data_IF_372900797445
#
_entry.id   IF_372900797445
#
_cell.length_a   1.000
_cell.length_b   1.000
_cell.length_c   1.000
_cell.angle_alpha   90.00
_cell.angle_beta   90.00
_cell.angle_gamma   90.00
#
_symmetry.space_group_name_H-M   'P 1'
#
loop_
_entity.id
_entity.type
_entity.pdbx_description
1 polymer ?
#
# COMPACT_ATOMS: atom_id res chain seq x y z
N UNK A 1 -57.49 -23.14 -0.76
CA UNK A 1 -56.33 -24.00 0.62
C UNK A 1 -55.11 -23.51 0.41
N UNK A 2 -54.84 -21.94 1.01
CA UNK A 2 -53.16 -21.65 0.92
C UNK A 2 -52.48 -22.43 2.16
N UNK A 3 -51.58 -22.59 2.53
CA UNK A 3 -50.09 -21.79 2.23
C UNK A 3 -49.07 -22.61 1.32
N UNK A 4 -47.81 -22.14 0.80
CA UNK A 4 -46.87 -21.06 1.13
C UNK A 4 -46.09 -20.33 0.86
N UNK A 5 -45.59 -19.20 0.49
CA UNK A 5 -44.03 -19.11 0.93
C UNK A 5 -42.88 -19.81 0.07
N UNK A 6 -42.04 -18.95 -0.46
CA UNK A 6 -41.24 -17.52 -0.25
C UNK A 6 -40.37 -17.49 -1.49
N UNK A 7 -39.86 -16.59 -1.79
CA UNK A 7 -38.53 -15.52 -2.01
C UNK A 7 -37.60 -16.33 -2.95
N UNK A 8 -37.41 -16.16 -3.94
CA UNK A 8 -36.54 -14.81 -4.51
C UNK A 8 -35.09 -15.48 -4.49
N UNK A 9 -34.41 -15.36 -6.36
CA UNK A 9 -32.84 -15.37 -5.96
C UNK A 9 -32.93 -15.33 -7.36
N UNK A 10 -33.00 -13.67 -8.07
CA UNK A 10 -31.99 -12.94 -8.08
C UNK A 10 -31.26 -12.77 -9.57
N UNK A 11 -31.92 -12.13 -9.99
CA UNK A 11 -30.44 -11.17 -11.26
C UNK A 11 -29.47 -12.32 -11.80
N UNK A 12 -29.69 -13.50 -12.46
CA UNK A 12 -28.29 -14.02 -12.82
C UNK A 12 -28.23 -13.45 -13.89
N UNK A 13 -27.72 -12.58 -14.55
CA UNK A 13 -27.25 -11.76 -15.92
C UNK A 13 -25.85 -10.93 -16.03
N UNK A 14 -25.49 -10.89 -14.80
CA UNK A 14 -24.57 -9.75 -14.53
C UNK A 14 -22.96 -9.71 -14.33
N UNK A 15 -22.69 -10.73 -13.92
CA UNK A 15 -21.42 -11.27 -13.16
C UNK A 15 -20.39 -12.39 -13.57
N UNK A 16 -20.30 -12.12 -15.30
CA UNK A 16 -19.46 -13.62 -15.68
C UNK A 16 -18.71 -12.64 -16.60
N UNK A 17 -17.82 -11.43 -16.30
CA UNK A 17 -16.33 -11.37 -17.13
C UNK A 17 -15.62 -10.07 -16.35
N UNK A 18 -14.80 -10.78 -15.51
CA UNK A 18 -13.93 -9.70 -14.66
C UNK A 18 -13.01 -10.66 -14.02
N UNK A 19 -13.27 -11.86 -13.40
CA UNK A 19 -12.16 -12.35 -12.16
C UNK A 19 -11.45 -12.93 -13.16
N UNK A 20 -10.92 -13.31 -14.11
CA UNK A 20 -9.64 -14.36 -14.46
C UNK A 20 -8.03 -13.90 -14.53
N UNK A 21 -8.08 -12.22 -14.81
CA UNK A 21 -6.84 -11.48 -14.80
C UNK A 21 -6.25 -10.59 -13.75
N UNK A 22 -7.08 -10.76 -12.66
CA UNK A 22 -6.84 -10.42 -10.93
C UNK A 22 -5.77 -11.80 -10.83
N UNK A 23 -6.20 -12.32 -10.70
CA UNK A 23 -5.83 -14.26 -9.73
C UNK A 23 -4.09 -14.42 -10.11
N UNK A 24 -3.98 -14.04 -11.39
CA UNK A 24 -2.39 -14.46 -12.06
C UNK A 24 -1.59 -13.82 -11.41
N UNK A 25 -1.89 -12.35 -11.16
CA UNK A 25 -0.27 -11.53 -11.29
C UNK A 25 -0.16 -11.75 -9.63
N UNK A 26 -0.91 -11.60 -9.02
CA UNK A 26 -0.93 -11.81 -6.88
C UNK A 26 -0.14 -12.59 -6.63
N UNK A 27 -0.15 -14.15 -7.08
CA UNK A 27 0.44 -15.51 -6.75
C UNK A 27 2.33 -15.21 -7.28
N UNK A 28 2.36 -14.22 -7.56
CA UNK A 28 3.89 -13.90 -7.90
C UNK A 28 4.32 -12.98 -7.08
N UNK A 29 4.02 -12.33 -6.61
CA UNK A 29 4.39 -11.48 -5.69
C UNK A 29 4.82 -11.97 -4.56
N UNK A 30 3.80 -12.87 -4.14
CA UNK A 30 3.73 -13.57 -2.11
C UNK A 30 4.98 -14.66 -2.71
N UNK A 31 5.11 -15.44 -3.40
CA UNK A 31 6.25 -15.64 -3.12
C UNK A 31 7.80 -15.16 -3.28
N UNK A 32 8.01 -14.05 -3.22
CA UNK A 32 9.42 -13.06 -2.29
C UNK A 32 9.20 -12.35 -1.45
N UNK A 33 7.60 -12.75 -0.57
CA UNK A 33 7.33 -12.40 0.73
C UNK A 33 8.31 -13.59 1.56
N UNK A 34 9.22 -13.63 2.20
CA UNK A 34 10.41 -14.40 3.29
C UNK A 34 9.64 -14.54 4.82
N UNK A 35 9.28 -15.37 5.52
CA UNK A 35 8.53 -14.54 6.72
C UNK A 35 9.34 -14.96 7.55
N UNK A 36 10.56 -15.77 7.19
CA UNK A 36 11.63 -15.80 8.65
C UNK A 36 13.31 -14.87 8.24
N UNK A 37 13.04 -14.24 9.55
CA UNK A 37 14.28 -14.00 10.48
C UNK A 37 14.37 -14.96 11.77
N UNK A 38 14.55 -15.88 11.81
CA UNK A 38 14.67 -16.81 13.09
C UNK A 38 13.75 -17.62 13.18
N UNK A 39 13.92 -19.40 13.34
CA UNK A 39 12.63 -20.27 13.47
C UNK A 39 12.50 -20.51 14.52
N UNK A 40 13.37 -19.48 15.38
CA UNK A 40 12.96 -19.63 17.36
C UNK A 40 11.58 -19.33 17.76
N UNK A 41 11.09 -18.11 17.02
CA UNK A 41 9.76 -17.17 17.28
C UNK A 41 8.59 -17.87 17.27
N UNK A 42 8.34 -18.80 16.26
CA UNK A 42 7.24 -19.67 15.99
C UNK A 42 7.18 -20.63 17.19
N UNK A 43 7.48 -21.01 18.22
CA UNK A 43 7.25 -22.03 19.07
C UNK A 43 6.77 -21.69 20.36
N UNK A 44 6.42 -20.11 20.54
CA UNK A 44 5.68 -19.74 21.62
C UNK A 44 5.16 -18.78 22.18
N UNK A 45 3.49 -19.04 21.34
CA UNK A 45 2.48 -18.02 20.72
C UNK A 45 2.52 -17.47 19.74
N UNK A 46 1.44 -17.63 18.59
CA UNK A 46 1.41 -16.89 17.61
C UNK A 46 2.01 -15.36 17.29
N UNK A 47 2.95 -15.73 16.04
CA UNK A 47 3.39 -14.28 15.72
C UNK A 47 2.20 -13.83 15.13
N UNK A 48 2.45 -12.39 15.79
CA UNK A 48 1.70 -11.35 14.88
C UNK A 48 3.17 -10.88 13.93
N UNK A 49 2.09 -10.49 12.58
CA UNK A 49 3.40 -9.86 11.67
C UNK A 49 3.22 -8.43 11.66
N UNK A 50 4.12 -7.97 11.55
CA UNK A 50 4.81 -6.55 11.44
C UNK A 50 4.21 -6.08 10.36
N UNK A 51 3.42 -4.76 10.71
CA UNK A 51 2.91 -4.19 9.50
C UNK A 51 3.46 -2.67 9.81
N UNK A 52 4.09 -2.08 8.80
CA UNK A 52 4.59 -0.69 8.78
C UNK A 52 3.68 0.39 8.20
N UNK A 53 2.85 1.12 8.30
CA UNK A 53 1.51 1.92 8.01
C UNK A 53 2.61 3.71 7.45
N UNK A 54 3.55 4.20 6.70
CA UNK A 54 3.74 5.08 6.11
C UNK A 54 2.69 6.10 5.14
N UNK A 55 2.42 7.09 5.98
CA UNK A 55 1.61 8.20 5.00
C UNK A 55 2.00 9.66 5.55
N UNK A 56 1.67 10.42 4.54
CA UNK A 56 2.13 12.09 4.62
C UNK A 56 1.13 12.74 4.26
N UNK A 57 1.02 13.96 3.45
CA UNK A 57 -0.55 14.95 3.44
C UNK A 57 -1.65 14.34 3.89
N UNK A 58 -1.47 14.68 5.29
CA UNK A 58 -2.76 14.73 6.13
C UNK A 58 -3.01 13.31 6.65
N UNK A 59 -2.51 12.40 6.43
CA UNK A 59 -2.74 10.73 7.11
C UNK A 59 -3.87 9.76 6.25
N UNK A 60 -4.33 11.07 5.75
CA UNK A 60 -5.94 9.86 5.36
C UNK A 60 -6.00 8.41 4.75
N UNK A 61 -4.46 8.69 3.62
CA UNK A 61 -5.01 6.87 3.27
C UNK A 61 -4.13 6.26 4.54
N UNK A 62 -3.36 6.46 5.04
CA UNK A 62 -3.09 5.58 5.85
C UNK A 62 -3.83 5.58 7.19
N UNK A 63 -4.88 6.48 7.10
CA UNK A 63 -5.99 6.02 7.89
C UNK A 63 -6.81 4.58 7.37
N UNK A 64 -6.96 4.48 6.06
CA UNK A 64 -8.01 3.62 5.17
C UNK A 64 -6.99 2.51 5.22
N UNK A 65 -6.17 2.36 4.68
CA UNK A 65 -5.13 1.30 4.67
C UNK A 65 -5.05 0.74 6.45
N UNK A 66 -5.20 1.10 7.49
CA UNK A 66 -5.24 0.93 8.80
C UNK A 66 -6.18 0.03 8.76
N UNK A 67 -7.66 0.67 8.63
CA UNK A 67 -8.83 -0.03 8.57
C UNK A 67 -9.41 -1.12 8.08
N UNK A 68 -9.10 -1.39 6.52
CA UNK A 68 -9.04 -2.48 5.74
C UNK A 68 -8.11 -3.15 6.38
N UNK A 69 -6.32 -3.46 6.75
CA UNK A 69 -5.81 -4.27 7.19
C UNK A 69 -6.33 -4.95 8.57
N UNK A 70 -6.79 -3.93 9.16
CA UNK A 70 -7.29 -4.56 10.79
C UNK A 70 -8.56 -5.39 10.42
N UNK A 71 -9.49 -4.84 9.49
CA UNK A 71 -10.73 -6.40 9.21
C UNK A 71 -10.33 -7.70 8.65
N UNK A 72 -8.70 -7.79 7.46
CA UNK A 72 -8.57 -8.75 6.92
C UNK A 72 -7.50 -9.59 7.54
N UNK A 73 -6.75 -8.49 8.77
CA UNK A 73 -5.50 -9.42 9.65
C UNK A 73 -5.63 -8.35 11.07
N UNK A 74 -6.26 -9.45 12.01
CA UNK A 74 -6.84 -8.93 13.49
C UNK A 74 -5.33 -8.88 14.42
N UNK A 75 -4.71 -9.64 14.16
CA UNK A 75 -3.78 -10.44 15.12
C UNK A 75 -2.34 -9.54 14.62
N UNK A 76 -2.78 -8.94 13.70
CA UNK A 76 -1.12 -8.11 12.97
C UNK A 76 -0.72 -6.87 13.96
N UNK A 77 0.83 -7.12 14.29
CA UNK A 77 1.12 -5.80 14.92
C UNK A 77 1.27 -4.40 14.13
N UNK A 78 0.50 -3.59 13.70
CA UNK A 78 0.72 -2.27 13.09
C UNK A 78 1.04 -0.96 13.75
N UNK A 79 2.15 -0.19 12.92
CA UNK A 79 2.86 0.86 13.62
C UNK A 79 2.35 1.57 12.40
N UNK A 80 1.69 2.81 12.36
CA UNK A 80 1.59 4.11 12.23
C UNK A 80 2.25 4.95 12.08
N UNK A 81 3.42 5.42 11.06
CA UNK A 81 4.00 6.58 10.80
C UNK A 81 3.79 7.33 9.87
N UNK A 82 3.21 8.95 10.50
CA UNK A 82 3.10 10.33 10.05
C UNK A 82 4.62 10.75 9.22
N UNK A 83 4.61 11.29 8.05
CA UNK A 83 5.75 12.40 7.69
C UNK A 83 6.38 13.55 8.49
N UNK A 84 4.24 13.85 8.88
CA UNK A 84 5.04 15.00 9.70
C UNK A 84 3.43 14.84 10.64
N UNK A 85 3.43 15.58 11.78
CA UNK A 85 2.59 15.80 12.80
C UNK A 85 1.20 15.78 12.58
N UNK A 86 0.59 16.25 11.68
CA UNK A 86 -0.66 16.13 11.29
C UNK A 86 -1.26 14.71 10.48
N UNK A 87 0.00 14.60 9.74
CA UNK A 87 -0.47 12.82 9.12
C UNK A 87 -0.71 11.75 10.35
N UNK A 88 0.42 11.64 11.33
CA UNK A 88 0.24 11.17 12.46
C UNK A 88 -0.99 11.38 13.42
N UNK A 89 -1.30 12.69 13.34
CA UNK A 89 -2.54 12.96 14.27
C UNK A 89 -3.62 12.53 13.64
N UNK A 90 -4.04 12.72 12.45
CA UNK A 90 -5.07 11.79 12.12
C UNK A 90 -5.13 10.41 11.86
N UNK A 91 -3.92 9.71 11.63
CA UNK A 91 -4.60 8.81 12.12
C UNK A 91 -4.57 7.97 13.60
N UNK A 92 -3.71 8.59 14.51
CA UNK A 92 -3.91 8.24 16.04
C UNK A 92 -5.69 8.42 16.19
N UNK A 93 -6.33 9.83 15.79
CA UNK A 93 -7.56 10.64 15.95
C UNK A 93 -8.65 9.03 15.41
N UNK A 94 -8.09 8.27 14.45
CA UNK A 94 -9.00 7.09 14.17
C UNK A 94 -8.29 5.74 14.30
N UNK A 95 -8.02 5.73 15.62
CA UNK A 95 -7.42 4.54 16.12
C UNK A 95 -6.94 3.19 15.26
N UNK A 96 -6.10 4.04 14.15
CA UNK A 96 -5.55 3.09 13.14
C UNK A 96 -4.41 2.08 13.27
N UNK A 97 -3.66 2.08 14.27
CA UNK A 97 -2.89 1.24 14.57
C UNK A 97 -2.28 1.08 16.35
N UNK A 98 -1.43 -0.25 16.19
CA UNK A 98 -1.19 -0.31 18.12
C UNK A 98 0.04 0.82 18.32
N UNK A 99 0.97 1.10 17.87
CA UNK A 99 2.03 2.05 17.83
C UNK A 99 1.64 3.20 16.50
N UNK A 100 2.32 4.63 17.23
CA UNK A 100 2.43 6.07 16.23
C UNK A 100 3.68 6.46 16.97
N UNK A 101 4.39 6.72 15.47
CA UNK A 101 5.27 7.74 15.57
C UNK A 101 5.40 8.93 14.03
N UNK A 102 6.34 10.07 14.56
CA UNK A 102 6.17 11.05 13.55
C UNK A 102 7.54 10.84 13.17
N UNK A 103 7.80 11.57 11.68
CA UNK A 103 9.12 11.88 11.27
C UNK A 103 10.26 11.08 11.17
N UNK A 104 11.26 11.61 10.46
CA UNK A 104 12.33 10.62 9.22
C UNK A 104 12.82 9.44 10.51
N UNK A 105 13.23 10.14 11.74
CA UNK A 105 13.80 8.92 12.42
C UNK A 105 13.12 7.58 12.84
N UNK A 106 11.73 8.13 12.66
CA UNK A 106 10.46 7.22 13.02
C UNK A 106 10.39 6.02 11.95
N UNK A 107 10.40 6.53 11.15
CA UNK A 107 10.53 5.62 9.59
C UNK A 107 11.70 4.74 9.35
N UNK A 108 12.68 5.31 9.68
CA UNK A 108 13.93 4.83 9.35
C UNK A 108 14.27 4.07 10.61
N UNK A 109 13.51 3.64 11.44
CA UNK A 109 13.62 2.62 12.54
C UNK A 109 12.56 1.51 12.77
N UNK A 110 11.23 1.81 12.48
CA UNK A 110 10.22 0.99 11.78
C UNK A 110 10.92 0.37 10.57
N UNK A 111 11.18 1.13 9.68
CA UNK A 111 11.32 0.19 8.44
C UNK A 111 12.44 -0.82 8.64
N UNK A 112 13.46 -0.98 9.68
CA UNK A 112 14.49 -1.64 10.00
C UNK A 112 13.19 -3.12 10.64
N UNK A 113 12.36 -2.95 11.18
CA UNK A 113 11.63 -4.07 12.60
C UNK A 113 10.10 -4.73 11.77
N UNK A 114 9.82 -3.74 10.63
CA UNK A 114 8.49 -4.01 9.61
C UNK A 114 9.17 -5.76 9.04
N UNK A 115 7.90 -6.29 8.53
CA UNK A 115 7.93 -7.39 7.50
C UNK A 115 7.31 -6.79 6.34
N UNK A 116 6.48 -5.97 6.58
CA UNK A 116 5.16 -5.63 5.50
C UNK A 116 5.38 -3.89 5.72
N UNK A 117 5.65 -3.64 4.44
CA UNK A 117 5.32 -1.67 4.73
C UNK A 117 4.95 -1.32 3.63
N UNK A 118 3.78 -0.78 4.05
CA UNK A 118 2.05 -0.06 3.06
C UNK A 118 1.98 1.44 3.12
N UNK A 119 1.96 1.95 1.69
CA UNK A 119 1.46 3.24 1.70
C UNK A 119 1.55 3.62 0.20
N UNK A 120 1.45 5.07 0.13
CA UNK A 120 1.09 5.96 -0.95
C UNK A 120 2.74 5.45 -1.38
N UNK A 121 2.97 5.69 -3.16
CA UNK A 121 4.37 5.22 -3.35
C UNK A 121 5.11 6.20 -3.28
N UNK A 122 4.79 7.36 -3.58
CA UNK A 122 5.37 8.42 -2.63
C UNK A 122 6.70 8.21 -1.78
N UNK A 123 6.44 7.18 -0.40
CA UNK A 123 7.17 7.17 0.54
C UNK A 123 8.61 6.61 0.31
N UNK A 124 8.81 6.00 -0.83
CA UNK A 124 9.94 5.46 -1.26
C UNK A 124 10.59 6.12 -2.27
N UNK A 125 10.07 7.79 -2.87
CA UNK A 125 10.28 8.51 -3.26
C UNK A 125 11.11 9.91 -2.76
N UNK A 126 12.59 10.39 -2.81
CA UNK A 126 13.28 11.22 -2.31
C UNK A 126 12.20 12.61 -2.16
N UNK A 127 12.21 13.44 -1.69
CA UNK A 127 11.46 15.17 -1.91
C UNK A 127 10.26 15.18 -2.46
N UNK A 128 10.06 13.34 -2.28
CA UNK A 128 8.36 13.89 -2.44
C UNK A 128 7.69 14.03 -1.50
N UNK A 129 6.35 14.55 -2.16
CA UNK A 129 5.16 15.45 -1.39
C UNK A 129 5.57 16.73 -0.71
N UNK A 130 5.98 17.39 -1.72
CA UNK A 130 6.62 18.69 -1.61
C UNK A 130 7.45 18.80 -0.46
N UNK A 131 8.57 17.92 -0.15
CA UNK A 131 9.74 17.52 0.76
C UNK A 131 9.27 16.55 1.61
N UNK A 132 8.29 16.43 2.48
CA UNK A 132 8.02 15.53 3.12
C UNK A 132 8.60 14.33 2.93
N UNK A 133 9.14 13.71 2.55
CA UNK A 133 9.79 12.96 2.03
C UNK A 133 11.15 12.65 2.30
N UNK A 134 11.96 12.73 3.07
CA UNK A 134 13.73 13.19 2.58
C UNK A 134 14.24 11.97 2.06
N UNK A 135 15.43 11.95 1.63
CA UNK A 135 16.08 10.88 0.90
C UNK A 135 16.44 9.86 2.13
N UNK A 136 16.59 10.13 3.56
CA UNK A 136 16.71 9.40 4.20
C UNK A 136 15.39 8.28 4.37
N UNK A 137 14.31 8.37 4.39
CA UNK A 137 12.69 8.34 4.48
C UNK A 137 12.98 7.29 3.32
N UNK A 138 13.26 8.04 2.32
CA UNK A 138 13.02 7.18 1.07
C UNK A 138 13.78 6.09 0.81
N UNK A 139 14.83 5.98 0.96
CA UNK A 139 15.66 5.00 1.08
C UNK A 139 16.06 3.82 2.24
N UNK A 140 15.19 4.18 3.55
CA UNK A 140 15.00 3.33 4.09
C UNK A 140 13.72 2.46 3.89
N UNK A 141 12.60 2.89 3.32
CA UNK A 141 11.78 2.26 2.85
C UNK A 141 12.53 1.26 1.67
N UNK A 142 13.38 1.65 0.61
CA UNK A 142 13.62 1.27 -0.43
C UNK A 142 14.95 0.17 -0.06
N UNK A 143 15.16 0.14 0.55
CA UNK A 143 16.30 -0.87 0.85
C UNK A 143 16.12 -1.74 2.35
N UNK A 144 14.56 -1.74 3.42
CA UNK A 144 14.11 -2.78 3.86
C UNK A 144 13.87 -4.06 2.87
N UNK A 145 14.28 -4.71 3.82
CA UNK A 145 13.92 -6.02 3.74
C UNK A 145 12.62 -6.61 3.51
N UNK A 146 11.63 -5.56 4.12
CA UNK A 146 10.48 -6.06 4.16
C UNK A 146 9.55 -5.77 2.76
N UNK A 147 8.55 -6.47 2.84
CA UNK A 147 7.70 -6.37 1.40
C UNK A 147 7.02 -5.24 1.39
N UNK A 148 7.02 -4.44 -0.09
CA UNK A 148 6.37 -3.38 -0.17
C UNK A 148 5.38 -3.53 -0.70
N UNK A 149 4.07 -2.76 -0.20
CA UNK A 149 2.73 -2.96 -0.78
C UNK A 149 2.64 -1.58 -0.93
N UNK A 150 3.18 -0.76 -2.32
CA UNK A 150 2.87 0.70 -2.23
C UNK A 150 1.47 1.28 -3.51
N UNK A 151 0.81 1.73 -3.18
CA UNK A 151 -0.48 2.51 -3.63
C UNK A 151 -0.10 3.23 -4.27
N UNK A 152 -0.60 3.06 -5.87
CA UNK A 152 0.05 4.13 -7.49
C UNK A 152 -0.75 5.34 -6.71
N UNK A 153 -0.19 6.33 -6.37
CA UNK A 153 -1.03 7.65 -6.21
C UNK A 153 -0.34 8.85 -7.23
N UNK A 154 -1.00 9.66 -8.14
CA UNK A 154 -0.48 10.65 -8.52
C UNK A 154 -0.15 11.96 -7.51
N UNK A 155 0.22 11.83 -6.24
CA UNK A 155 0.90 12.59 -5.51
C UNK A 155 1.89 13.14 -5.97
N UNK A 156 3.03 12.89 -6.63
CA UNK A 156 4.05 13.44 -6.44
C UNK A 156 4.62 13.36 -8.05
N UNK A 157 5.16 13.90 -8.98
CA UNK A 157 4.55 14.20 -10.51
C UNK A 157 5.75 12.83 -10.58
N UNK A 158 4.92 12.12 -10.97
CA UNK A 158 5.27 10.10 -10.91
C UNK A 158 4.47 9.48 -11.64
N UNK A 159 4.32 9.25 -12.91
CA UNK A 159 3.20 8.66 -13.43
C UNK A 159 4.15 6.91 -13.32
N UNK A 160 2.43 6.03 -12.68
CA UNK A 160 3.71 4.76 -12.91
C UNK A 160 2.53 3.83 -13.82
N UNK A 161 3.33 3.41 -14.58
CA UNK A 161 3.16 2.82 -16.21
C UNK A 161 2.11 1.65 -15.85
N UNK A 162 1.03 0.68 -16.40
CA UNK A 162 0.91 -0.16 -16.21
C UNK A 162 0.04 -0.78 -15.06
N UNK A 163 -0.66 0.33 -14.10
CA UNK A 163 -1.18 -0.13 -13.22
C UNK A 163 -2.40 -0.94 -13.19
N UNK A 164 -3.05 -0.94 -14.40
CA UNK A 164 -3.80 -1.93 -15.03
C UNK A 164 -3.96 -2.91 -16.43
N UNK A 165 -2.37 -2.84 -16.71
CA UNK A 165 -2.24 -3.29 -18.28
C UNK A 165 -1.25 -4.31 -18.01
N UNK A 166 -1.64 -5.95 -18.82
CA UNK A 166 -0.83 -6.97 -18.72
C UNK A 166 0.66 -6.16 -19.32
N UNK A 167 1.46 -6.93 -19.37
CA UNK A 167 3.00 -6.99 -19.45
C UNK A 167 3.49 -6.37 -20.42
N UNK A 168 2.71 -6.77 -22.21
CA UNK A 168 3.14 -6.39 -23.42
C UNK A 168 2.42 -4.43 -23.43
N UNK A 169 1.32 -4.07 -22.80
CA UNK A 169 0.96 -2.82 -22.80
C UNK A 169 1.49 -1.87 -21.86
N UNK A 170 2.29 -2.56 -20.86
CA UNK A 170 2.87 -1.50 -20.18
C UNK A 170 4.23 -0.94 -20.45
N UNK A 171 4.91 -1.26 -21.37
CA UNK A 171 5.62 -0.69 -22.48
C UNK A 171 5.18 0.51 -22.83
N UNK A 172 4.15 0.17 -24.14
CA UNK A 172 3.29 1.25 -24.77
C UNK A 172 2.97 2.11 -23.85
N UNK A 173 2.02 1.78 -22.81
CA UNK A 173 1.52 2.60 -21.80
C UNK A 173 2.62 4.08 -21.41
N UNK A 174 3.97 3.38 -20.91
CA UNK A 174 4.77 4.53 -20.43
C UNK A 174 5.30 5.06 -21.41
N UNK A 175 5.76 4.72 -23.29
CA UNK A 175 6.33 5.12 -24.05
C UNK A 175 5.22 6.41 -24.46
N UNK A 176 3.80 6.09 -24.59
CA UNK A 176 3.12 6.85 -25.10
C UNK A 176 3.03 8.12 -24.29
N UNK A 177 2.72 8.14 -22.72
CA UNK A 177 3.13 8.89 -21.70
C UNK A 177 4.22 9.90 -21.79
N UNK A 178 4.95 9.32 -22.24
CA UNK A 178 6.98 9.84 -22.32
C UNK A 178 6.27 10.92 -23.54
N UNK A 179 5.90 10.31 -24.47
CA UNK A 179 6.06 11.43 -25.80
C UNK A 179 5.00 12.31 -25.81
N UNK A 180 3.41 12.28 -25.16
CA UNK A 180 2.95 13.53 -24.34
C UNK A 180 3.71 14.17 -23.67
N UNK A 181 4.78 14.05 -22.71
CA UNK A 181 5.45 14.69 -22.28
C UNK A 181 6.28 15.36 -22.55
N UNK A 182 6.87 15.17 -23.68
CA UNK A 182 7.91 15.53 -24.83
C UNK A 182 7.39 16.59 -25.85
N UNK A 183 6.41 16.33 -26.05
CA UNK A 183 5.27 17.39 -27.14
C UNK A 183 4.65 18.66 -26.75
N UNK A 184 4.35 18.75 -25.52
CA UNK A 184 3.96 19.43 -24.60
C UNK A 184 4.61 20.66 -24.27
N UNK A 185 6.29 20.25 -24.53
CA UNK A 185 7.53 21.45 -23.71
C UNK A 185 7.90 22.44 -25.28
N UNK A 186 7.35 22.38 -26.36
CA UNK A 186 7.38 22.74 -27.49
C UNK A 186 7.08 23.98 -27.88
N UNK A 187 5.50 24.60 -26.85
CA UNK A 187 4.74 25.22 -26.86
C UNK A 187 4.77 26.72 -25.92
N UNK A 188 6.66 26.73 -24.79
CA UNK A 188 7.00 28.17 -24.48
C UNK A 188 7.74 28.14 -24.74
#
# INVERSE_FOLDING_TARGET
>A
MTPDNTASEDADSCLTAASGVFLFNAARGITQFRPDRSAEQYAAGGMSVNILIIDGQGGRMGKSLAEEIRKICPDASITAVGTNSIATGNMMKANAADHFATGENAVITACRKAQIIVGPIGIAMADAMMGEISPAMANAVASSPAYRVLIPMNLCDTYVAGTVKGSSAILADAMEHIRQLTERKTDE
#
